data_IF_688160472801
#
_entry.id   IF_688160472801
#
_cell.length_a   1.000
_cell.length_b   1.000
_cell.length_c   1.000
_cell.angle_alpha   90.00
_cell.angle_beta   90.00
_cell.angle_gamma   90.00
#
_symmetry.space_group_name_H-M   'P 1'
#
loop_
_entity.id
_entity.type
_entity.pdbx_description
1 polymer ?
#
# COMPACT_ATOMS: atom_id res chain seq x y z
N UNK A 1 -14.92 -17.79 -3.54
CA UNK A 1 -13.92 -16.63 -4.09
C UNK A 1 -14.32 -16.16 -5.47
N UNK A 2 -14.30 -14.91 -5.33
CA UNK A 2 -14.58 -13.89 -7.02
C UNK A 2 -13.13 -14.58 -7.45
N UNK A 3 -13.63 -15.02 -9.09
CA UNK A 3 -12.46 -15.16 -9.84
C UNK A 3 -11.83 -13.78 -10.23
N UNK A 4 -10.93 -13.50 -10.42
CA UNK A 4 -9.94 -12.56 -10.85
C UNK A 4 -9.98 -12.55 -12.28
N UNK A 5 -10.51 -10.84 -12.90
CA UNK A 5 -11.42 -10.50 -14.08
C UNK A 5 -9.70 -10.69 -14.79
N UNK A 6 -10.10 -11.38 -16.02
CA UNK A 6 -8.99 -11.37 -17.24
C UNK A 6 -9.67 -10.65 -18.33
N UNK A 7 -8.01 -10.33 -18.89
CA UNK A 7 -7.94 -9.73 -20.26
C UNK A 7 -7.36 -10.03 -21.22
N UNK A 8 -8.04 -10.41 -22.81
CA UNK A 8 -7.21 -11.14 -23.86
C UNK A 8 -7.73 -10.13 -24.80
N UNK A 9 -6.27 -9.44 -25.26
CA UNK A 9 -6.05 -8.64 -26.50
C UNK A 9 -5.64 -9.84 -27.65
N UNK A 10 -6.59 -10.01 -28.88
CA UNK A 10 -6.55 -10.44 -29.56
C UNK A 10 -6.33 -9.57 -30.83
N UNK A 11 -5.67 -10.48 -32.12
CA UNK A 11 -5.89 -9.47 -33.31
C UNK A 11 -5.47 -10.62 -34.51
N UNK A 12 -5.83 -10.33 -35.74
CA UNK A 12 -6.37 -11.51 -36.81
C UNK A 12 -5.61 -10.47 -37.95
N UNK A 13 -5.19 -11.14 -38.86
CA UNK A 13 -5.16 -10.56 -40.43
C UNK A 13 -6.37 -9.71 -41.01
N UNK A 14 -5.86 -9.11 -41.87
CA UNK A 14 -7.00 -8.25 -42.14
C UNK A 14 -7.01 -8.04 -44.23
N UNK A 15 -5.50 -8.92 -44.99
CA UNK A 15 -5.37 -9.23 -45.94
C UNK A 15 -6.72 -9.54 -47.19
N UNK A 16 -7.40 -10.31 -46.50
CA UNK A 16 -9.04 -10.86 -47.37
C UNK A 16 -10.23 -9.51 -47.63
N UNK A 17 -10.09 -8.67 -47.33
CA UNK A 17 -10.64 -7.74 -47.93
C UNK A 17 -11.75 -7.47 -46.68
N UNK A 18 -11.76 -8.25 -45.01
CA UNK A 18 -12.58 -8.56 -43.96
C UNK A 18 -12.49 -7.27 -43.23
N UNK A 19 -13.42 -6.52 -43.03
CA UNK A 19 -13.62 -5.47 -42.27
C UNK A 19 -12.91 -5.39 -40.96
N UNK A 20 -12.91 -4.72 -40.30
CA UNK A 20 -12.74 -4.79 -38.85
C UNK A 20 -13.95 -4.89 -37.96
N UNK A 21 -14.81 -4.40 -38.98
CA UNK A 21 -16.29 -4.32 -38.12
C UNK A 21 -17.42 -5.46 -38.31
N UNK A 22 -16.74 -5.99 -39.41
CA UNK A 22 -17.30 -7.57 -39.83
C UNK A 22 -16.96 -8.80 -38.78
N UNK A 23 -15.62 -8.55 -38.67
CA UNK A 23 -14.68 -9.56 -37.74
C UNK A 23 -15.35 -9.30 -36.27
N UNK A 24 -15.64 -8.15 -35.46
CA UNK A 24 -16.22 -7.89 -34.06
C UNK A 24 -17.35 -8.00 -34.06
N UNK A 25 -18.17 -7.96 -35.35
CA UNK A 25 -19.69 -8.59 -35.31
C UNK A 25 -19.74 -10.08 -35.22
N UNK A 26 -19.32 -10.97 -35.81
CA UNK A 26 -18.88 -12.36 -35.18
C UNK A 26 -18.29 -12.44 -34.22
N UNK A 27 -17.47 -11.62 -33.71
CA UNK A 27 -16.85 -12.06 -31.94
C UNK A 27 -17.80 -11.95 -31.03
N UNK A 28 -18.76 -10.65 -31.42
CA UNK A 28 -19.74 -10.52 -30.32
C UNK A 28 -20.62 -11.58 -30.03
N UNK A 29 -21.44 -12.04 -31.69
CA UNK A 29 -22.10 -12.29 -31.20
C UNK A 29 -21.83 -13.92 -31.70
N UNK A 30 -20.74 -14.47 -31.53
CA UNK A 30 -20.21 -15.65 -30.69
C UNK A 30 -19.71 -16.14 -29.14
N UNK A 31 -19.02 -15.05 -29.04
CA UNK A 31 -18.80 -15.00 -27.50
C UNK A 31 -19.70 -14.05 -26.50
N UNK A 32 -20.53 -13.14 -27.07
CA UNK A 32 -21.27 -12.61 -25.88
C UNK A 32 -22.68 -13.68 -25.76
N UNK A 33 -22.93 -14.10 -26.93
CA UNK A 33 -24.27 -14.77 -27.30
C UNK A 33 -24.14 -15.76 -26.92
N UNK A 34 -23.39 -16.73 -26.18
CA UNK A 34 -22.81 -17.77 -25.19
C UNK A 34 -22.13 -17.50 -23.83
N UNK A 35 -22.58 -16.03 -23.49
CA UNK A 35 -22.15 -15.92 -21.86
C UNK A 35 -21.04 -16.07 -21.23
N UNK A 36 -19.88 -16.58 -22.18
CA UNK A 36 -18.69 -17.08 -22.08
C UNK A 36 -17.46 -15.64 -21.44
N UNK A 37 -18.08 -14.60 -22.32
CA UNK A 37 -17.30 -13.70 -21.95
C UNK A 37 -18.09 -12.31 -21.23
N UNK A 38 -17.77 -11.18 -20.87
CA UNK A 38 -17.93 -10.57 -20.16
C UNK A 38 -18.57 -9.36 -20.68
N UNK A 39 -17.48 -9.15 -22.01
CA UNK A 39 -17.41 -7.90 -23.01
C UNK A 39 -16.31 -8.06 -23.50
N UNK A 40 -16.82 -7.58 -25.30
CA UNK A 40 -15.87 -8.12 -26.42
C UNK A 40 -15.86 -6.05 -26.97
N UNK A 41 -14.65 -5.38 -27.38
CA UNK A 41 -14.87 -4.56 -28.09
C UNK A 41 -13.50 -4.12 -29.12
N UNK A 42 -13.54 -3.02 -29.86
CA UNK A 42 -12.38 -3.08 -30.67
C UNK A 42 -11.20 -2.64 -30.30
N UNK A 43 -9.90 -2.88 -30.26
CA UNK A 43 -8.99 -2.04 -29.50
C UNK A 43 -8.31 -1.44 -30.76
N UNK A 44 -8.28 -0.32 -30.07
CA UNK A 44 -7.13 0.67 -30.78
C UNK A 44 -5.24 0.30 -30.92
N UNK A 45 -5.34 -0.47 -31.44
CA UNK A 45 -3.80 -0.88 -31.65
C UNK A 45 -3.43 -0.10 -32.88
N UNK A 46 -2.15 0.41 -33.04
CA UNK A 46 -1.55 1.25 -34.01
C UNK A 46 -0.81 0.73 -34.75
N UNK A 47 -0.91 1.40 -35.80
CA UNK A 47 -0.25 0.14 -36.80
C UNK A 47 1.36 0.68 -37.43
N UNK A 48 1.26 2.13 -37.27
CA UNK A 48 2.59 3.20 -37.61
C UNK A 48 3.55 3.49 -36.33
N UNK A 49 3.76 2.04 -35.58
CA UNK A 49 4.78 2.38 -34.23
C UNK A 49 6.25 2.69 -35.29
N UNK A 50 6.57 3.25 -34.70
CA UNK A 50 8.21 3.48 -35.86
C UNK A 50 9.15 1.77 -34.93
N UNK A 51 9.87 1.17 -35.90
CA UNK A 51 10.82 0.41 -35.87
C UNK A 51 11.95 0.21 -36.94
N UNK A 52 13.26 -0.42 -36.30
CA UNK A 52 14.27 -0.25 -36.95
C UNK A 52 14.12 -1.21 -38.11
N UNK A 53 14.69 -2.30 -36.92
CA UNK A 53 14.99 -3.70 -37.71
C UNK A 53 14.15 -4.81 -37.72
N UNK A 54 13.87 -5.73 -38.17
CA UNK A 54 13.51 -7.25 -38.00
C UNK A 54 13.78 -7.66 -36.04
N UNK A 55 15.34 -7.64 -36.40
CA UNK A 55 15.90 -7.71 -35.30
C UNK A 55 15.06 -7.34 -33.69
N UNK A 56 15.20 -5.87 -33.79
CA UNK A 56 15.14 -5.56 -32.73
C UNK A 56 13.81 -5.25 -32.66
N UNK A 57 12.88 -5.59 -33.34
CA UNK A 57 11.49 -6.30 -33.13
C UNK A 57 11.11 -7.31 -32.58
N UNK A 58 11.64 -8.32 -32.74
CA UNK A 58 11.77 -9.91 -32.24
C UNK A 58 12.38 -9.55 -30.38
N UNK A 59 13.62 -8.86 -30.41
CA UNK A 59 13.85 -8.50 -28.83
C UNK A 59 12.83 -8.42 -28.12
N UNK A 60 12.51 -6.82 -28.89
CA UNK A 60 11.30 -5.76 -28.19
C UNK A 60 10.18 -6.92 -27.69
N UNK A 61 9.52 -7.81 -28.57
CA UNK A 61 9.10 -9.07 -27.95
C UNK A 61 8.88 -9.67 -26.97
N UNK A 62 10.16 -10.07 -26.62
CA UNK A 62 10.65 -10.83 -25.49
C UNK A 62 10.89 -10.29 -24.47
N UNK A 63 11.10 -8.98 -24.62
CA UNK A 63 11.63 -8.09 -23.27
C UNK A 63 10.04 -7.37 -22.73
N UNK A 64 9.40 -6.89 -24.05
CA UNK A 64 7.97 -7.03 -23.41
C UNK A 64 7.21 -7.66 -23.07
N UNK A 65 7.34 -9.31 -22.95
CA UNK A 65 6.98 -9.86 -22.19
C UNK A 65 7.30 -10.04 -20.82
N UNK A 66 8.78 -9.66 -20.44
CA UNK A 66 9.31 -9.71 -19.24
C UNK A 66 8.66 -8.43 -18.34
N UNK A 67 8.61 -7.35 -19.18
CA UNK A 67 8.18 -6.35 -18.21
C UNK A 67 6.69 -5.59 -18.04
N UNK A 68 6.02 -6.63 -18.68
CA UNK A 68 4.57 -6.74 -18.90
C UNK A 68 4.25 -7.82 -17.20
N UNK A 69 5.16 -8.52 -16.75
CA UNK A 69 5.06 -9.30 -15.81
C UNK A 69 5.85 -8.21 -14.75
N UNK A 70 6.84 -7.46 -15.26
CA UNK A 70 7.09 -6.94 -14.18
C UNK A 70 6.47 -5.63 -13.82
N UNK A 71 5.10 -4.78 -14.82
CA UNK A 71 4.77 -3.46 -14.39
C UNK A 71 3.29 -4.36 -13.61
N UNK A 72 2.92 -5.09 -13.58
CA UNK A 72 1.80 -6.01 -12.96
C UNK A 72 2.03 -6.22 -11.58
N UNK A 73 3.39 -6.84 -10.87
CA UNK A 73 3.96 -6.90 -10.18
C UNK A 73 4.34 -5.60 -9.50
N UNK A 74 4.44 -4.63 -9.85
CA UNK A 74 4.58 -2.97 -9.37
C UNK A 74 3.26 -2.83 -9.32
N UNK A 75 2.22 -2.84 -9.89
CA UNK A 75 0.56 -2.59 -9.57
C UNK A 75 0.03 -3.30 -8.39
N UNK A 76 0.44 -4.47 -8.31
CA UNK A 76 0.01 -5.50 -6.73
C UNK A 76 0.79 -4.80 -6.12
N UNK A 77 2.32 -4.39 -6.09
CA UNK A 77 2.66 -3.72 -4.70
C UNK A 77 2.25 -2.65 -4.28
N UNK A 78 1.68 -1.39 -5.32
CA UNK A 78 1.09 0.09 -4.71
C UNK A 78 -0.37 -0.58 -4.26
N UNK A 79 -1.23 -1.21 -4.76
CA UNK A 79 -2.55 -1.75 -4.65
C UNK A 79 -2.33 -2.85 -3.04
N UNK A 80 -1.23 -3.41 -2.86
CA UNK A 80 -1.21 -3.86 -1.36
C UNK A 80 -0.68 -2.80 -0.47
N UNK A 81 0.12 -1.76 -0.45
CA UNK A 81 0.41 -0.74 0.10
C UNK A 81 -0.69 0.13 0.64
N UNK A 82 -1.56 0.28 -0.70
CA UNK A 82 -2.68 1.38 -0.43
C UNK A 82 -4.03 0.51 0.24
N UNK A 83 -3.97 -0.91 0.04
CA UNK A 83 -4.66 -1.69 1.05
C UNK A 83 -4.44 -1.19 2.78
N UNK A 84 -3.39 -1.81 2.69
CA UNK A 84 -2.71 -1.92 4.46
C UNK A 84 -3.13 -0.67 5.00
N UNK A 85 -3.43 0.66 4.32
CA UNK A 85 -3.93 2.40 4.78
C UNK A 85 -5.82 2.02 5.07
N UNK A 86 -6.28 1.99 4.01
CA UNK A 86 -8.07 1.67 4.13
C UNK A 86 -7.95 0.56 2.79
N UNK A 87 -8.51 -0.21 3.45
CA UNK A 87 -8.95 -1.52 3.14
C UNK A 87 -9.99 -1.28 2.01
N UNK A 88 -10.79 -0.74 1.81
CA UNK A 88 -12.31 -0.28 1.24
C UNK A 88 -11.58 1.07 -0.13
N UNK A 89 -10.28 0.73 -0.61
CA UNK A 89 -9.71 2.06 -1.40
C UNK A 89 -10.01 1.47 -2.45
N UNK A 90 -11.01 2.28 -3.54
CA UNK A 90 -11.29 1.98 -4.88
C UNK A 90 -9.71 2.48 -5.47
N UNK A 91 -9.08 1.58 -6.19
CA UNK A 91 -8.31 2.24 -7.31
C UNK A 91 -9.09 2.53 -8.80
N UNK A 92 -8.50 3.92 -9.44
CA UNK A 92 -9.35 4.38 -10.34
C UNK A 92 -8.10 4.83 -11.18
N UNK A 93 -8.54 5.01 -12.61
CA UNK A 93 -7.55 5.31 -14.19
C UNK A 93 -7.84 6.79 -13.90
N UNK A 94 -6.94 7.91 -13.45
CA UNK A 94 -7.07 8.84 -14.27
C UNK A 94 -7.15 8.99 -15.74
N UNK A 95 -8.05 9.06 -16.75
CA UNK A 95 -8.46 9.21 -18.15
C UNK A 95 -9.15 10.74 -18.57
N UNK A 96 -8.09 11.04 -18.95
CA UNK A 96 -8.85 12.40 -19.68
C UNK A 96 -9.23 13.68 -18.89
N UNK A 97 -9.02 13.53 -17.70
CA UNK A 97 -9.04 14.56 -16.43
C UNK A 97 -10.43 14.11 -15.67
N UNK A 98 -10.84 12.67 -16.18
CA UNK A 98 -11.96 11.92 -15.32
C UNK A 98 -10.68 10.53 -14.69
N UNK A 99 -11.84 10.67 -13.23
CA UNK A 99 -11.66 9.25 -12.50
C UNK A 99 -12.72 8.04 -13.46
N UNK A 100 -12.13 7.12 -13.69
CA UNK A 100 -12.89 5.77 -14.63
C UNK A 100 -12.57 4.61 -13.36
N UNK A 101 -13.27 3.88 -13.77
CA UNK A 101 -12.80 2.07 -13.17
C UNK A 101 -12.30 1.33 -14.38
N UNK A 102 -11.17 0.41 -13.72
CA UNK A 102 -10.18 -0.75 -14.74
C UNK A 102 -11.44 -0.93 -16.13
N UNK A 103 -12.61 -1.69 -15.51
CA UNK A 103 -13.21 -1.73 -16.76
C UNK A 103 -13.64 -0.63 -17.84
N UNK A 104 -14.07 0.15 -17.49
CA UNK A 104 -14.08 1.43 -18.36
C UNK A 104 -12.59 2.13 -19.35
N UNK A 105 -11.93 2.03 -18.54
CA UNK A 105 -10.44 2.31 -19.13
C UNK A 105 -10.06 1.22 -20.06
N UNK A 106 -10.51 0.44 -19.95
CA UNK A 106 -9.98 -0.89 -21.15
C UNK A 106 -11.22 -0.38 -22.11
N UNK A 107 -12.34 -0.72 -22.27
CA UNK A 107 -13.23 -0.61 -23.25
C UNK A 107 -12.96 0.94 -23.65
N UNK A 108 -12.72 1.92 -23.22
CA UNK A 108 -12.20 3.63 -23.91
C UNK A 108 -10.70 3.52 -24.63
N UNK A 109 -10.00 2.69 -24.51
CA UNK A 109 -8.65 2.60 -24.68
C UNK A 109 -8.46 3.26 -26.02
N UNK A 110 -7.49 4.00 -25.97
CA UNK A 110 -7.11 4.36 -27.23
C UNK A 110 -5.36 5.09 -27.03
N UNK A 111 -4.51 5.01 -28.03
CA UNK A 111 -3.23 5.25 -27.79
C UNK A 111 -2.98 6.48 -27.19
N UNK A 112 -2.01 7.12 -26.51
CA UNK A 112 -1.73 7.90 -25.85
C UNK A 112 -0.55 8.53 -26.34
N UNK A 113 -0.99 9.32 -27.78
CA UNK A 113 0.63 9.89 -28.75
C UNK A 113 0.82 11.09 -27.56
N UNK A 114 0.14 11.78 -26.83
CA UNK A 114 1.38 12.90 -25.84
C UNK A 114 2.01 12.01 -24.59
N UNK A 115 1.70 10.91 -24.46
CA UNK A 115 2.91 10.04 -23.23
C UNK A 115 3.69 9.01 -24.17
N UNK A 116 3.18 8.90 -25.46
CA UNK A 116 4.16 8.17 -26.24
C UNK A 116 4.00 8.31 -27.66
N UNK A 117 4.70 9.40 -28.12
CA UNK A 117 4.86 9.91 -29.39
C UNK A 117 4.58 8.39 -30.58
N UNK A 118 4.00 8.15 -31.65
CA UNK A 118 3.99 6.96 -32.64
C UNK A 118 5.47 7.30 -33.70
N UNK A 119 5.75 8.79 -33.05
CA UNK A 119 6.99 9.05 -34.13
C UNK A 119 8.59 8.77 -33.29
N UNK A 120 8.42 8.42 -32.24
CA UNK A 120 9.19 7.58 -31.44
C UNK A 120 10.05 6.40 -31.41
N UNK A 121 11.26 5.30 -31.70
CA UNK A 121 11.52 4.42 -31.46
C UNK A 121 9.98 3.84 -30.72
N UNK A 122 10.62 2.39 -31.52
CA UNK A 122 9.54 1.34 -30.10
C UNK A 122 10.38 0.87 -29.02
N UNK A 123 12.08 0.78 -29.30
CA UNK A 123 13.04 0.63 -28.02
C UNK A 123 12.69 1.97 -26.99
N UNK A 124 13.10 3.28 -27.52
CA UNK A 124 12.87 4.18 -26.55
C UNK A 124 11.33 4.42 -26.00
N UNK A 125 10.36 3.87 -26.43
CA UNK A 125 9.17 4.09 -25.93
C UNK A 125 9.36 3.19 -24.48
N UNK A 126 9.43 1.65 -25.18
CA UNK A 126 9.28 0.78 -24.05
C UNK A 126 10.35 1.61 -22.61
N UNK A 127 11.82 1.47 -23.02
CA UNK A 127 12.45 2.74 -21.96
C UNK A 127 11.56 2.92 -20.87
N UNK A 128 11.11 4.48 -21.69
CA UNK A 128 10.19 5.64 -21.07
C UNK A 128 9.34 4.65 -19.90
N UNK A 129 8.72 3.79 -20.64
CA UNK A 129 7.66 3.20 -20.21
C UNK A 129 8.24 2.58 -18.70
N UNK A 130 8.89 1.43 -18.67
CA UNK A 130 9.87 0.54 -17.62
C UNK A 130 10.68 2.16 -16.72
N UNK A 131 11.28 2.86 -17.23
CA UNK A 131 11.56 4.01 -16.23
C UNK A 131 10.06 4.68 -15.48
N UNK A 132 9.60 5.03 -16.32
CA UNK A 132 8.64 5.45 -15.66
C UNK A 132 7.89 4.86 -14.52
N UNK A 133 7.61 3.52 -14.82
CA UNK A 133 6.97 2.56 -13.88
C UNK A 133 8.04 2.48 -12.67
N UNK A 134 9.43 1.83 -12.75
CA UNK A 134 9.98 2.15 -11.69
C UNK A 134 9.98 3.36 -10.84
N UNK A 135 10.40 4.48 -11.50
CA UNK A 135 10.44 5.55 -10.77
C UNK A 135 9.82 5.56 -9.53
N UNK A 136 7.74 5.72 -10.17
CA UNK A 136 6.57 5.81 -9.96
C UNK A 136 6.25 4.60 -8.64
N UNK A 137 7.22 3.31 -8.94
CA UNK A 137 7.06 2.25 -7.58
C UNK A 137 7.81 2.66 -6.71
N UNK A 138 8.73 3.23 -6.97
CA UNK A 138 10.39 2.86 -6.13
C UNK A 138 9.80 4.32 -4.95
N UNK A 139 9.24 5.26 -5.34
CA UNK A 139 8.55 6.74 -4.71
C UNK A 139 7.87 6.19 -4.07
N UNK A 140 7.09 5.25 -3.87
CA UNK A 140 5.74 5.13 -3.25
C UNK A 140 5.94 4.22 -2.31
N UNK A 141 7.44 3.47 -2.57
CA UNK A 141 8.38 2.35 -1.86
C UNK A 141 9.00 3.46 -0.59
N UNK A 142 9.63 4.26 -1.09
CA UNK A 142 10.26 4.98 -0.47
C UNK A 142 9.53 5.67 0.89
N UNK A 143 8.25 6.53 0.44
CA UNK A 143 7.63 7.16 0.90
C UNK A 143 6.76 6.02 2.07
N UNK A 144 6.18 4.83 1.93
CA UNK A 144 5.69 3.89 2.69
C UNK A 144 6.68 3.87 3.79
N UNK A 145 7.98 3.40 3.62
CA UNK A 145 9.18 3.34 4.44
C UNK A 145 9.02 4.01 5.53
N UNK A 146 9.54 5.48 5.09
CA UNK A 146 9.56 7.01 5.99
C UNK A 146 8.34 6.83 6.82
N UNK A 147 7.03 6.49 6.56
CA UNK A 147 5.94 6.74 6.99
C UNK A 147 5.98 5.35 8.34
N UNK A 148 6.26 4.39 8.19
CA UNK A 148 6.57 3.47 8.76
C UNK A 148 7.62 3.93 9.97
N UNK A 149 8.83 4.29 9.59
CA UNK A 149 9.97 4.77 10.59
C UNK A 149 9.02 5.43 11.51
N UNK A 150 8.49 6.89 11.15
CA UNK A 150 7.43 7.70 11.91
C UNK A 150 6.74 6.71 12.76
N UNK A 151 6.27 6.00 12.47
CA UNK A 151 4.76 5.11 13.42
C UNK A 151 5.55 4.61 14.40
N UNK A 152 6.89 3.66 13.71
CA UNK A 152 7.84 3.27 14.76
C UNK A 152 8.42 4.40 15.82
N UNK A 153 8.84 5.31 15.44
CA UNK A 153 9.12 6.28 16.72
C UNK A 153 8.41 6.71 17.58
N UNK A 154 6.76 7.21 17.23
CA UNK A 154 5.82 7.24 17.77
C UNK A 154 5.34 6.59 18.89
N UNK A 155 5.45 4.64 18.49
CA UNK A 155 5.69 3.65 19.41
C UNK A 155 6.43 3.39 20.70
N UNK A 156 7.83 4.07 19.86
CA UNK A 156 8.75 4.18 21.29
C UNK A 156 8.60 5.39 22.28
N UNK A 157 8.18 6.45 21.31
CA UNK A 157 8.02 7.91 22.63
C UNK A 157 6.35 7.44 23.53
N UNK A 158 5.59 6.83 22.61
CA UNK A 158 4.48 6.41 23.75
C UNK A 158 4.26 4.86 23.63
N UNK A 159 4.91 3.95 24.54
CA UNK A 159 5.01 3.03 25.12
C UNK A 159 2.99 2.84 25.01
N UNK A 160 3.01 1.24 24.73
CA UNK A 160 1.65 0.92 24.76
C UNK A 160 1.09 1.08 26.05
N UNK A 161 0.29 1.57 26.14
CA UNK A 161 -0.31 2.01 27.66
C UNK A 161 -1.17 0.52 28.36
N UNK A 162 -0.91 -0.80 27.83
CA UNK A 162 -1.07 -1.88 28.15
C UNK A 162 -0.57 -2.22 29.88
N UNK A 163 0.40 -1.68 30.05
CA UNK A 163 1.25 -1.79 31.64
C UNK A 163 0.54 -0.18 32.15
N UNK A 164 -0.61 -0.34 32.79
CA UNK A 164 -1.45 0.23 33.76
C UNK A 164 -0.76 -0.24 35.11
N UNK A 165 0.72 -0.51 34.95
CA UNK A 165 1.64 -0.40 36.31
C UNK A 165 2.60 0.59 36.32
N UNK A 166 2.24 1.46 37.62
CA UNK A 166 3.04 2.20 37.94
C UNK A 166 4.45 2.24 37.67
N UNK A 167 5.07 1.49 37.92
CA UNK A 167 6.48 1.11 37.71
C UNK A 167 7.43 1.39 36.41
N UNK A 168 6.84 0.56 35.43
CA UNK A 168 7.37 0.51 34.09
C UNK A 168 6.76 2.41 33.33
N UNK A 169 6.04 2.77 34.02
CA UNK A 169 5.60 4.12 33.13
C UNK A 169 6.34 5.53 33.73
N UNK A 170 6.63 6.39 33.17
CA UNK A 170 7.08 7.77 33.32
C UNK A 170 6.01 8.22 34.24
N UNK A 171 6.62 8.90 35.64
CA UNK A 171 5.79 9.78 36.35
C UNK A 171 5.26 10.84 35.72
N UNK A 172 5.89 11.63 34.71
CA UNK A 172 5.19 12.75 33.85
C UNK A 172 3.85 12.42 33.49
N UNK A 173 3.87 11.07 32.74
CA UNK A 173 2.63 10.88 32.26
C UNK A 173 1.64 10.09 32.94
N UNK A 174 2.07 9.96 34.50
CA UNK A 174 0.82 9.47 35.32
C UNK A 174 0.54 11.02 36.22
N UNK A 175 1.29 11.64 36.29
CA UNK A 175 1.15 13.12 37.60
C UNK A 175 0.87 14.02 36.62
N UNK A 176 0.25 14.10 36.00
CA UNK A 176 -0.34 15.12 34.59
C UNK A 176 -1.37 16.62 35.62
N UNK A 177 -1.12 17.71 34.80
CA UNK A 177 -1.87 18.68 35.51
C UNK A 177 -3.25 18.93 35.95
N UNK A 178 -4.24 17.18 35.70
CA UNK A 178 -5.21 17.52 36.07
C UNK A 178 -4.95 16.34 37.42
N UNK A 179 -4.46 16.09 37.12
CA UNK A 179 -4.56 14.95 38.93
C UNK A 179 -4.05 15.39 39.65
N UNK A 180 -2.81 16.08 39.58
CA UNK A 180 -1.77 16.91 40.57
C UNK A 180 -1.88 18.59 40.17
N UNK A 181 -1.18 19.28 41.81
CA UNK A 181 -1.80 20.74 42.12
C UNK A 181 0.11 21.15 42.11
N UNK A 182 0.79 22.47 41.91
CA UNK A 182 2.00 22.68 42.45
C UNK A 182 2.33 22.07 43.40
N UNK A 183 1.29 22.36 44.54
CA UNK A 183 1.45 22.71 45.73
C UNK A 183 1.77 21.22 46.46
N UNK A 184 1.54 20.40 45.49
CA UNK A 184 2.09 18.73 45.86
C UNK A 184 3.16 18.11 45.87
N UNK A 185 4.03 19.28 44.85
CA UNK A 185 5.44 19.32 44.97
C UNK A 185 6.00 20.39 45.50
N UNK A 186 7.15 19.99 46.89
CA UNK A 186 8.14 20.85 47.29
C UNK A 186 9.36 20.36 46.82
N UNK A 187 10.33 21.46 45.98
CA UNK A 187 11.48 21.38 45.73
C UNK A 187 12.51 22.82 45.94
N UNK A 188 13.38 22.35 47.11
CA UNK A 188 13.98 23.35 47.78
C UNK A 188 15.17 23.10 48.00
N UNK A 189 16.26 24.40 48.76
CA UNK A 189 17.51 23.55 48.84
C UNK A 189 17.46 22.38 49.91
N UNK A 190 16.80 22.79 51.11
CA UNK A 190 16.54 21.55 51.89
C UNK A 190 15.33 20.63 51.81
N UNK A 191 14.25 21.01 51.50
CA UNK A 191 13.24 20.20 50.88
C UNK A 191 12.88 19.52 49.57
N UNK A 192 12.76 17.98 49.75
CA UNK A 192 12.47 17.56 48.17
C UNK A 192 11.47 16.71 48.46
N UNK A 193 10.59 16.06 47.59
CA UNK A 193 8.80 15.53 47.53
C UNK A 193 9.75 14.32 46.92
N UNK A 194 9.13 12.96 47.77
CA UNK A 194 9.46 11.98 46.99
C UNK A 194 7.87 11.04 46.83
N UNK A 195 8.05 10.21 45.91
CA UNK A 195 6.75 9.44 45.47
C UNK A 195 6.71 8.05 45.96
N UNK A 196 6.17 7.91 46.56
CA UNK A 196 5.71 6.46 47.35
C UNK A 196 5.03 5.55 46.51
N UNK A 197 5.24 4.14 45.90
CA UNK A 197 4.43 3.26 45.28
C UNK A 197 3.86 2.56 46.63
N UNK A 198 2.27 2.22 47.36
CA UNK A 198 1.54 2.16 48.05
C UNK A 198 0.47 0.96 47.55
N UNK A 199 0.81 -0.01 48.11
CA UNK A 199 0.43 -1.27 47.86
C UNK A 199 -0.82 -1.34 48.22
N UNK A 200 -2.24 -1.11 47.98
CA UNK A 200 -3.93 -0.79 48.70
C UNK A 200 -3.78 -1.72 50.00
N UNK A 201 -3.10 -2.86 50.24
CA UNK A 201 -3.45 -3.40 51.62
C UNK A 201 -2.31 -3.01 52.66
N UNK A 202 -1.54 -2.53 52.11
CA UNK A 202 -0.02 -1.60 53.30
C UNK A 202 -0.50 -0.03 53.10
N UNK A 203 -1.66 0.26 53.16
CA UNK A 203 -1.79 1.56 53.16
C UNK A 203 -1.58 2.22 54.68
N UNK A 204 -2.12 1.54 55.80
CA UNK A 204 -2.17 1.63 57.10
C UNK A 204 -1.06 1.79 57.74
N UNK A 205 -0.36 0.60 57.44
CA UNK A 205 1.11 0.48 57.79
C UNK A 205 2.19 1.38 57.38
N UNK A 206 1.89 1.83 55.95
CA UNK A 206 2.44 2.91 55.60
C UNK A 206 2.36 4.38 56.50
N UNK A 207 0.92 5.04 56.59
CA UNK A 207 0.51 5.84 57.16
C UNK A 207 1.17 5.94 58.73
N UNK A 208 1.01 4.54 59.69
CA UNK A 208 1.86 4.66 60.81
C UNK A 208 3.12 5.01 60.93
N UNK A 209 4.12 4.39 60.04
CA UNK A 209 5.45 3.95 59.85
C UNK A 209 6.22 4.79 59.17
N UNK A 210 5.77 6.03 57.87
CA UNK A 210 6.77 6.46 57.42
C UNK A 210 7.62 7.53 57.69
N UNK A 211 7.10 8.20 58.97
CA UNK A 211 7.35 9.19 60.22
C UNK A 211 9.19 8.91 60.46
N UNK A 212 8.94 7.32 60.41
CA UNK A 212 10.08 6.63 61.65
C UNK A 212 11.22 6.28 60.47
N UNK A 213 10.91 6.34 58.98
CA UNK A 213 12.06 5.97 57.54
C UNK A 213 13.24 6.31 57.69
N UNK A 214 13.01 7.80 58.55
CA UNK A 214 14.44 8.90 58.18
C UNK A 214 14.43 9.89 59.42
N UNK A 215 15.20 10.50 60.27
CA UNK A 215 15.00 11.59 61.30
C UNK A 215 14.56 12.82 60.96
N UNK A 216 14.48 13.08 59.49
CA UNK A 216 14.22 14.49 59.18
C UNK A 216 12.53 14.53 57.86
N UNK A 217 12.11 13.31 58.24
CA UNK A 217 10.50 13.36 57.72
C UNK A 217 9.47 14.71 58.17
N UNK A 218 9.28 14.97 57.15
CA UNK A 218 7.88 16.25 57.89
C UNK A 218 6.20 15.33 57.71
N UNK A 219 6.40 15.75 59.67
CA UNK A 219 5.25 14.66 59.94
C UNK A 219 3.67 15.17 59.04
N UNK A 220 3.03 14.07 59.13
CA UNK A 220 1.57 14.85 58.47
C UNK A 220 1.93 15.04 57.14
N UNK A 221 2.81 15.03 56.68
CA UNK A 221 3.26 15.00 55.18
C UNK A 221 2.61 14.06 54.32
N UNK A 222 2.27 13.08 54.47
CA UNK A 222 1.86 12.28 52.95
C UNK A 222 0.50 11.74 52.49
N UNK A 223 -0.27 12.20 51.60
CA UNK A 223 -1.00 12.13 50.85
C UNK A 223 -1.19 11.16 49.52
N UNK A 224 -2.28 10.51 49.44
CA UNK A 224 -2.78 10.07 48.38
C UNK A 224 -3.40 10.99 47.05
N UNK A 225 -2.58 10.66 45.80
CA UNK A 225 -2.88 11.43 44.52
C UNK A 225 -4.40 10.63 44.58
N UNK A 226 -5.83 11.44 44.66
CA UNK A 226 -6.91 10.99 44.12
C UNK A 226 -6.83 9.83 42.49
N UNK A 227 -7.42 8.89 42.41
CA UNK A 227 -8.14 8.31 41.41
C UNK A 227 -6.98 7.71 40.43
N UNK A 228 -5.44 7.79 41.13
CA UNK A 228 -4.83 7.10 41.25
C UNK A 228 -4.50 5.62 41.60
N UNK A 229 -5.25 4.61 40.51
CA UNK A 229 -4.51 2.99 41.12
C UNK A 229 -4.02 2.20 40.07
N UNK A 230 -3.02 1.72 40.18
CA UNK A 230 -2.47 0.92 39.29
C UNK A 230 -3.34 -0.84 39.09
N UNK A 231 -3.15 -0.98 38.08
CA UNK A 231 -3.75 -2.65 37.73
C UNK A 231 -3.33 -3.84 39.26
N UNK A 232 -2.39 -3.60 39.26
CA UNK A 232 -1.72 -4.40 40.79
C UNK A 232 -2.14 -3.97 41.94
N UNK A 233 -3.35 -2.93 41.95
CA UNK A 233 -3.71 -2.35 43.23
C UNK A 233 -2.96 -1.35 43.97
N UNK A 234 -1.74 -1.29 43.42
CA UNK A 234 -1.03 0.13 43.73
C UNK A 234 -1.47 1.46 43.54
N UNK A 235 -0.92 2.78 44.69
CA UNK A 235 -1.56 3.83 44.77
C UNK A 235 -0.41 4.66 45.16
N UNK A 236 -0.46 5.62 44.69
CA UNK A 236 0.43 6.79 44.71
C UNK A 236 0.56 7.98 45.54
N UNK A 237 1.70 8.26 46.76
CA UNK A 237 1.62 8.95 47.91
C UNK A 237 2.88 10.04 47.78
N UNK A 238 2.75 11.32 48.05
CA UNK A 238 3.68 12.17 48.17
C UNK A 238 4.31 11.83 49.71
N UNK A 239 5.49 12.20 50.29
CA UNK A 239 6.15 12.59 51.22
C UNK A 239 6.88 13.58 50.62
N UNK A 240 7.17 14.61 52.02
CA UNK A 240 7.60 15.44 51.93
C UNK A 240 9.55 15.71 53.49
N UNK A 241 10.31 15.07 52.45
CA UNK A 241 11.72 15.07 53.94
C UNK A 241 12.57 16.31 52.90
N UNK A 242 13.84 16.05 53.61
CA UNK A 242 14.82 17.12 53.79
C UNK A 242 15.66 16.42 53.25
N UNK A 243 16.14 17.01 51.78
CA UNK A 243 16.78 16.72 50.70
C UNK A 243 17.84 15.83 51.17
N UNK A 244 18.99 15.98 52.18
CA UNK A 244 19.95 15.50 52.57
C UNK A 244 20.09 14.13 53.35
N UNK A 245 18.26 13.91 53.61
CA UNK A 245 17.96 12.53 54.29
C UNK A 245 17.03 11.78 53.06
N UNK A 246 16.44 12.35 52.15
CA UNK A 246 15.76 11.71 51.09
C UNK A 246 16.35 9.59 50.73
N UNK A 247 17.90 9.93 50.27
CA UNK A 247 18.39 8.23 50.31
C UNK A 247 18.11 7.38 51.43
N UNK A 248 18.27 8.05 52.81
CA UNK A 248 18.00 7.52 53.71
C UNK A 248 16.54 6.75 54.68
N UNK A 249 15.42 7.81 53.59
CA UNK A 249 14.76 7.60 53.46
C UNK A 249 13.73 6.59 52.81
N UNK A 250 14.23 6.20 51.66
CA UNK A 250 13.79 5.42 50.09
C UNK A 250 14.88 4.28 50.99
N UNK A 251 15.80 3.82 51.02
CA UNK A 251 16.55 2.75 51.96
C UNK A 251 15.91 2.27 52.82
N UNK A 252 15.18 2.56 54.02
CA UNK A 252 14.39 2.49 54.89
C UNK A 252 13.02 1.84 54.28
N UNK A 253 12.80 2.93 53.45
CA UNK A 253 11.26 2.44 52.90
C UNK A 253 10.97 0.77 52.15
N UNK A 254 12.25 0.55 51.41
CA UNK A 254 12.82 -0.05 50.41
C UNK A 254 12.70 -2.00 51.57
N UNK A 255 13.78 -1.39 52.27
CA UNK A 255 13.27 -2.27 53.67
C UNK A 255 11.78 -2.93 53.64
N UNK A 256 11.20 -1.92 54.21
CA UNK A 256 9.62 -2.10 54.55
C UNK A 256 8.88 -2.59 53.16
N UNK A 257 9.82 -2.68 51.90
CA UNK A 257 8.93 -3.41 50.83
C UNK A 257 8.26 -2.62 50.52
N UNK A 258 8.22 -0.73 50.67
CA UNK A 258 7.59 0.55 49.58
C UNK A 258 9.03 1.06 48.70
N UNK A 259 8.38 0.77 47.66
CA UNK A 259 9.14 1.79 46.34
C UNK A 259 9.04 3.32 46.64
N UNK A 260 10.09 3.93 46.78
CA UNK A 260 10.32 5.26 46.99
C UNK A 260 10.92 6.08 45.87
N UNK A 261 10.75 6.97 45.20
CA UNK A 261 11.06 7.38 43.62
C UNK A 261 11.12 8.72 43.78
N UNK A 262 12.49 9.52 43.56
CA UNK A 262 12.21 10.97 43.46
C UNK A 262 11.60 11.61 42.11
N UNK A 263 11.18 12.56 42.25
CA UNK A 263 10.32 13.46 41.18
C UNK A 263 10.13 14.34 41.85
N UNK A 264 10.81 15.38 40.50
CA UNK A 264 10.40 16.51 40.35
C UNK A 264 9.22 16.68 39.15
N UNK A 265 8.20 17.50 39.50
CA UNK A 265 6.93 18.06 39.24
C UNK A 265 7.63 18.97 38.08
N UNK A 266 7.14 19.30 36.78
CA UNK A 266 7.72 20.06 35.77
C UNK A 266 6.23 20.11 34.57
N UNK A 267 5.76 20.99 35.05
CA UNK A 267 4.42 21.25 34.06
C UNK A 267 4.69 21.26 32.47
N UNK A 268 5.90 22.40 32.71
CA UNK A 268 6.32 22.72 31.02
C UNK A 268 6.95 21.59 30.86
N UNK A 269 7.59 20.73 31.00
CA UNK A 269 8.10 19.59 30.72
C UNK A 269 7.20 18.30 30.52
N UNK A 270 5.83 18.14 30.62
CA UNK A 270 4.77 17.58 30.58
C UNK A 270 3.94 18.22 29.12
N UNK A 271 3.72 19.46 29.40
CA UNK A 271 3.05 20.33 27.74
C UNK A 271 4.37 20.41 27.36
N UNK A 272 5.36 20.73 26.66
CA UNK A 272 6.29 20.32 26.13
C UNK A 272 5.99 18.70 25.42
N UNK A 273 6.38 17.87 25.84
CA UNK A 273 6.21 16.40 25.53
C UNK A 273 4.21 15.87 25.12
N UNK A 274 3.62 16.42 25.58
CA UNK A 274 2.13 16.49 25.00
C UNK A 274 2.11 17.33 23.78
N UNK A 275 3.17 18.45 23.03
CA UNK A 275 2.97 19.01 22.03
C UNK A 275 3.80 17.91 21.30
N UNK A 276 5.03 17.86 21.27
CA UNK A 276 5.98 16.64 20.67
C UNK A 276 5.09 15.71 19.85
N UNK A 277 4.59 15.09 21.21
CA UNK A 277 3.06 13.92 20.65
C UNK A 277 2.07 14.67 19.52
N UNK A 278 1.50 15.52 19.92
CA UNK A 278 0.65 15.97 19.27
C UNK A 278 1.38 16.22 17.65
N UNK A 279 2.60 16.83 17.63
CA UNK A 279 3.00 16.99 16.49
C UNK A 279 3.58 15.69 15.11
N UNK A 280 4.01 15.19 16.25
CA UNK A 280 4.43 13.59 15.38
C UNK A 280 2.27 12.57 14.96
N UNK A 281 1.32 13.18 16.05
CA UNK A 281 0.36 12.65 15.38
C UNK A 281 0.37 13.28 14.00
N UNK A 282 0.36 14.42 14.25
CA UNK A 282 -0.42 15.33 12.86
C UNK A 282 0.38 14.82 11.59
N UNK A 283 1.63 14.90 11.78
CA UNK A 283 2.45 14.48 10.46
C UNK A 283 2.49 13.12 10.20
N UNK A 284 2.09 12.43 11.17
CA UNK A 284 1.73 10.56 10.74
C UNK A 284 0.26 11.02 10.03
N UNK A 285 -0.40 11.54 9.94
CA UNK A 285 -1.86 11.38 9.69
C UNK A 285 -1.62 12.56 8.26
N UNK A 286 -0.88 13.36 8.03
CA UNK A 286 -0.35 14.48 7.24
C UNK A 286 0.32 12.83 5.94
N UNK A 287 0.80 12.42 6.49
CA UNK A 287 1.94 11.93 5.54
C UNK A 287 1.31 10.41 4.83
N UNK A 288 0.00 10.50 5.95
CA UNK A 288 -0.81 9.03 5.24
C UNK A 288 -1.79 9.70 4.44
N UNK A 289 -2.14 10.64 4.41
CA UNK A 289 -3.03 11.10 3.38
C UNK A 289 -2.17 11.52 2.22
N UNK A 290 -1.37 11.74 2.37
CA UNK A 290 -0.60 12.06 1.16
C UNK A 290 -0.08 10.90 0.37
N UNK A 291 0.33 10.10 1.50
CA UNK A 291 0.98 8.47 0.49
C UNK A 291 0.01 8.09 0.30
N UNK A 292 -1.31 7.99 0.39
CA UNK A 292 -3.02 7.44 -0.22
C UNK A 292 -2.67 7.87 -1.84
N UNK A 293 -2.45 9.72 -1.42
CA UNK A 293 -3.18 10.24 -3.03
C UNK A 293 -1.96 9.48 -4.31
N UNK A 294 -0.97 9.43 -3.31
CA UNK A 294 0.04 9.16 -4.30
C UNK A 294 0.06 7.74 -4.82
N UNK A 295 -0.66 6.95 -4.57
CA UNK A 295 -0.79 5.30 -4.42
C UNK A 295 -1.77 5.30 -5.56
N UNK A 296 -2.96 6.18 -5.77
CA UNK A 296 -3.74 5.98 -6.50
C UNK A 296 -3.13 6.95 -7.63
N UNK A 297 -2.66 8.03 -7.79
CA UNK A 297 -1.72 8.69 -8.75
C UNK A 297 -0.93 7.84 -9.69
N UNK A 298 -0.16 7.26 -8.79
CA UNK A 298 1.23 6.12 -9.42
C UNK A 298 0.38 4.76 -10.14
N UNK A 299 -0.48 4.22 -9.00
CA UNK A 299 -1.43 2.98 -9.62
C UNK A 299 -2.13 2.99 -11.20
N UNK A 300 -2.66 4.76 -10.78
CA UNK A 300 -3.11 5.06 -12.40
C UNK A 300 -2.45 5.21 -14.03
N UNK A 301 -1.24 5.91 -13.58
CA UNK A 301 -0.17 5.64 -14.27
C UNK A 301 0.25 5.11 -14.64
N UNK A 302 0.60 3.73 -13.98
CA UNK A 302 1.29 2.53 -13.68
C UNK A 302 0.63 1.81 -15.33
N UNK A 303 -1.12 1.62 -14.31
CA UNK A 303 -2.04 0.57 -15.17
C UNK A 303 -1.99 1.44 -16.70
N UNK A 304 -1.78 3.07 -17.20
CA UNK A 304 -2.08 3.17 -18.39
C UNK A 304 -0.85 2.76 -18.94
N UNK A 305 0.68 2.72 -18.47
CA UNK A 305 1.48 2.35 -19.09
C UNK A 305 1.52 0.81 -19.14
N UNK A 306 0.80 0.19 -18.40
CA UNK A 306 0.96 -1.68 -18.12
C UNK A 306 0.12 -1.96 -19.13
N UNK A 307 -1.15 -1.29 -19.91
CA UNK A 307 -2.55 -1.40 -20.54
C UNK A 307 -1.24 -1.02 -21.68
N UNK A 308 -0.67 -0.09 -22.22
CA UNK A 308 0.18 -0.01 -23.37
C UNK A 308 1.49 -0.60 -23.82
N UNK A 309 2.13 -1.00 -22.87
CA UNK A 309 3.36 -2.38 -23.34
C UNK A 309 2.38 -3.48 -23.67
N UNK A 310 1.07 -4.01 -23.09
CA UNK A 310 0.36 -5.02 -23.60
C UNK A 310 0.05 -4.98 -24.81
N UNK A 311 -0.35 -3.38 -25.53
CA UNK A 311 -0.74 -2.80 -26.91
C UNK A 311 0.33 -3.16 -27.76
N UNK A 312 1.69 -3.29 -27.33
CA UNK A 312 2.98 -3.13 -28.28
C UNK A 312 3.10 -4.30 -27.97
N UNK A 313 2.91 -5.08 -27.02
CA UNK A 313 3.09 -6.49 -27.42
C UNK A 313 2.37 -7.43 -28.62
N UNK A 314 1.15 -6.96 -28.59
CA UNK A 314 0.08 -7.68 -29.98
C UNK A 314 0.68 -6.37 -30.89
N UNK A 315 1.30 -5.20 -31.24
CA UNK A 315 1.82 -5.11 -32.32
C UNK A 315 2.92 -5.69 -32.71
N UNK A 316 3.83 -6.27 -31.98
CA UNK A 316 4.90 -6.45 -32.19
C UNK A 316 4.64 -7.92 -32.47
N UNK A 317 3.72 -9.15 -32.00
CA UNK A 317 3.68 -10.42 -31.91
C UNK A 317 2.99 -10.17 -33.81
N UNK A 318 1.90 -9.12 -33.70
CA UNK A 318 1.59 -9.12 -35.16
C UNK A 318 1.79 -8.85 -36.44
N UNK A 319 3.03 -8.01 -36.17
CA UNK A 319 3.99 -7.51 -36.97
C UNK A 319 4.49 -8.63 -37.41
N UNK A 320 5.62 -9.57 -36.79
CA UNK A 320 5.99 -10.94 -36.71
C UNK A 320 5.41 -12.00 -37.09
N UNK A 321 3.96 -11.94 -37.09
CA UNK A 321 3.40 -12.90 -37.26
C UNK A 321 2.71 -12.44 -38.57
N UNK A 322 2.86 -11.68 -38.77
CA UNK A 322 1.38 -11.42 -40.17
C UNK A 322 2.34 -10.68 -41.11
N UNK A 323 3.82 -9.75 -40.84
CA UNK A 323 4.44 -9.47 -41.67
C UNK A 323 4.00 -7.75 -41.78
N UNK A 324 5.03 -6.84 -42.69
CA UNK A 324 4.59 -5.63 -43.19
C UNK A 324 4.35 -5.62 -44.63
N UNK A 325 3.08 -4.49 -44.82
CA UNK A 325 2.99 -3.78 -43.94
C UNK A 325 2.10 -4.07 -43.03
N UNK A 326 1.91 -3.77 -41.60
CA UNK A 326 1.16 -3.99 -40.77
C UNK A 326 -0.21 -4.08 -41.14
N UNK A 327 -1.15 -5.07 -41.47
CA UNK A 327 -2.43 -5.21 -41.45
C UNK A 327 -3.61 -6.31 -40.95
N UNK A 328 -3.73 -5.81 -40.23
CA UNK A 328 -4.54 -6.46 -38.65
C UNK A 328 -5.02 -5.95 -37.88
N UNK A 329 -6.46 -6.50 -37.56
CA UNK A 329 -7.93 -6.38 -36.91
C UNK A 329 -7.58 -6.42 -35.27
N UNK A 330 -7.37 -5.71 -33.99
CA UNK A 330 -7.28 -6.10 -33.21
C UNK A 330 -8.63 -5.98 -31.89
N UNK A 331 -8.73 -6.87 -30.88
CA UNK A 331 -10.16 -6.90 -30.43
C UNK A 331 -9.35 -7.42 -28.51
N UNK A 332 -10.69 -6.37 -27.98
CA UNK A 332 -10.55 -6.55 -26.59
C UNK A 332 -11.24 -7.57 -26.11
N UNK A 333 -11.41 -8.78 -25.24
CA UNK A 333 -12.38 -9.96 -24.38
C UNK A 333 -11.92 -9.80 -23.29
N UNK A 334 -13.09 -9.13 -22.88
CA UNK A 334 -12.92 -10.07 -21.53
C UNK A 334 -13.25 -10.84 -20.68
N UNK A 335 -13.21 -11.70 -19.83
CA UNK A 335 -13.71 -13.21 -19.46
C UNK A 335 -14.15 -12.84 -18.09
N UNK A 336 -14.46 -13.92 -16.88
CA UNK A 336 -14.75 -13.84 -16.01
C UNK A 336 -14.34 -15.02 -15.17
N UNK A 337 -12.82 -14.68 -15.38
CA UNK A 337 -12.29 -15.74 -14.22
C UNK A 337 -11.15 -16.71 -15.14
N UNK A 338 -10.65 -17.36 -15.17
CA UNK A 338 -9.53 -18.48 -15.56
C UNK A 338 -10.45 -19.65 -15.68
N UNK A 339 -11.24 -20.00 -15.46
CA UNK A 339 -12.45 -21.23 -15.54
C UNK A 339 -13.02 -21.45 -17.20
N UNK A 340 -13.27 -19.87 -17.48
CA UNK A 340 -13.95 -19.85 -18.89
C UNK A 340 -12.80 -19.72 -20.19
N UNK A 341 -12.16 -19.06 -19.83
CA UNK A 341 -10.53 -18.82 -20.70
C UNK A 341 -10.51 -19.97 -21.64
N UNK A 342 -10.35 -21.32 -21.25
CA UNK A 342 -10.29 -22.64 -21.79
C UNK A 342 -11.10 -22.55 -22.82
N UNK A 343 -12.19 -22.70 -22.55
CA UNK A 343 -13.96 -22.22 -23.67
C UNK A 343 -14.12 -20.67 -24.59
N UNK A 344 -13.31 -19.97 -24.15
CA UNK A 344 -13.45 -18.59 -24.94
C UNK A 344 -12.27 -18.88 -25.93
N UNK A 345 -11.41 -19.63 -25.55
CA UNK A 345 -9.76 -19.52 -26.09
C UNK A 345 -10.39 -20.73 -27.16
N UNK A 346 -10.68 -22.09 -27.38
CA UNK A 346 -11.67 -22.92 -27.72
C UNK A 346 -12.66 -22.68 -28.85
N UNK A 347 -13.54 -21.45 -28.78
CA UNK A 347 -14.46 -20.72 -29.42
C UNK A 347 -13.58 -19.87 -30.40
N UNK A 348 -12.76 -18.78 -29.88
CA UNK A 348 -12.18 -18.08 -30.97
C UNK A 348 -11.54 -19.13 -32.11
N UNK A 349 -10.41 -20.30 -31.48
CA UNK A 349 -10.31 -21.03 -32.98
C UNK A 349 -10.81 -21.64 -33.73
N UNK A 350 -12.36 -21.85 -33.15
CA UNK A 350 -13.72 -22.47 -34.05
C UNK A 350 -13.99 -21.17 -34.95
N UNK A 351 -14.00 -20.31 -34.88
CA UNK A 351 -14.38 -19.44 -35.25
C UNK A 351 -12.65 -18.84 -36.29
N UNK A 352 -11.55 -18.94 -35.62
CA UNK A 352 -10.62 -18.64 -36.90
C UNK A 352 -10.06 -19.46 -37.87
N UNK A 353 -10.36 -20.89 -37.50
CA UNK A 353 -10.22 -21.94 -37.89
C UNK A 353 -10.94 -22.59 -39.26
N UNK A 354 -12.03 -22.48 -39.06
CA UNK A 354 -13.14 -22.67 -40.38
C UNK A 354 -12.71 -22.43 -41.55
N UNK A 355 -13.55 -22.96 -42.61
CA UNK A 355 -12.65 -23.50 -43.49
C UNK A 355 -12.70 -22.37 -44.65
N UNK A 356 -13.51 -21.52 -44.20
CA UNK A 356 -13.81 -19.95 -44.98
C UNK A 356 -13.24 -18.84 -44.27
N UNK A 357 -12.19 -18.81 -43.30
CA UNK A 357 -12.02 -17.73 -42.16
C UNK A 357 -10.70 -17.50 -42.25
N UNK A 358 -10.43 -16.15 -41.50
CA UNK A 358 -9.48 -15.09 -42.17
C UNK A 358 -8.24 -15.88 -41.10
N UNK A 359 -8.45 -16.92 -40.49
CA UNK A 359 -6.80 -17.78 -40.00
C UNK A 359 -6.40 -18.90 -40.46
N UNK A 360 -7.31 -19.40 -41.59
CA UNK A 360 -6.75 -20.61 -42.22
C UNK A 360 -5.56 -20.55 -43.45
N UNK A 361 -5.41 -19.45 -43.67
CA UNK A 361 -3.59 -19.48 -44.23
C UNK A 361 -2.64 -19.26 -43.28
N UNK A 362 -2.60 -19.41 -41.93
CA UNK A 362 -1.96 -19.32 -41.06
C UNK A 362 -1.63 -20.84 -39.80
N UNK A 363 -2.46 -21.87 -40.03
CA UNK A 363 -2.58 -22.69 -39.66
C UNK A 363 -1.82 -23.97 -40.54
N UNK A 364 -1.88 -23.82 -41.96
CA UNK A 364 -1.07 -24.45 -42.62
C UNK A 364 0.45 -24.55 -42.77
N UNK A 365 0.82 -23.79 -41.59
CA UNK A 365 2.67 -23.40 -41.88
C UNK A 365 3.45 -23.92 -40.43
N UNK A 366 2.36 -24.47 -39.51
CA UNK A 366 3.09 -24.96 -37.92
C UNK A 366 3.03 -26.43 -37.95
N UNK A 367 4.24 -26.84 -37.72
CA UNK A 367 4.14 -28.72 -37.59
C UNK A 367 3.20 -28.56 -35.96
N UNK A 368 2.49 -30.54 -36.37
CA UNK A 368 1.81 -30.62 -35.10
C UNK A 368 2.16 -30.89 -33.99
N UNK A 369 3.41 -29.71 -33.53
CA UNK A 369 3.81 -30.49 -32.11
C UNK A 369 3.78 -29.43 -30.84
N UNK A 370 3.27 -27.93 -31.22
CA UNK A 370 2.83 -26.42 -30.79
C UNK A 370 1.96 -26.69 -29.64
N UNK A 371 1.76 -26.97 -28.60
CA UNK A 371 0.05 -26.94 -28.01
C UNK A 371 -0.48 -25.65 -27.36
N UNK A 372 0.33 -24.51 -27.99
CA UNK A 372 -0.02 -22.96 -27.55
C UNK A 372 -0.24 -21.80 -28.86
N UNK A 373 -0.19 -22.78 -30.30
CA UNK A 373 -0.38 -21.99 -31.61
C UNK A 373 -1.46 -21.86 -31.54
N UNK A 374 -2.39 -20.90 -31.29
CA UNK A 374 -4.08 -19.76 -31.84
C UNK A 374 -3.39 -19.54 -33.70
N UNK A 375 -4.67 -19.67 -34.25
CA UNK A 375 -5.01 -19.15 -35.60
C UNK A 375 -5.13 -17.35 -35.74
N UNK A 376 -4.35 -17.04 -34.35
CA UNK A 376 -4.51 -15.25 -33.83
C UNK A 376 -3.18 -14.95 -33.08
N UNK A 377 -3.09 -13.90 -32.80
CA UNK A 377 -2.05 -13.32 -31.66
C UNK A 377 -2.56 -13.35 -30.76
N UNK A 378 -2.64 -13.84 -29.65
CA UNK A 378 -3.12 -13.52 -27.83
C UNK A 378 -2.40 -13.04 -27.22
N UNK A 379 -2.57 -12.12 -26.33
CA UNK A 379 -2.30 -11.43 -25.30
C UNK A 379 -3.13 -11.82 -24.20
N UNK A 380 -2.74 -12.47 -23.19
CA UNK A 380 -3.49 -12.28 -21.90
C UNK A 380 -2.93 -11.63 -20.48
N UNK A 381 -3.80 -10.99 -19.87
CA UNK A 381 -2.82 -10.57 -18.42
C UNK A 381 -4.63 -10.52 -17.61
N UNK A 382 -3.95 -10.41 -16.10
CA UNK A 382 -4.94 -10.29 -15.14
C UNK A 382 -5.10 -8.75 -14.82
N UNK A 383 -6.19 -8.62 -14.09
CA UNK A 383 -6.85 -7.44 -14.00
C UNK A 383 -6.54 -7.46 -12.37
#
# INVERSE_FOLDING_TARGET
MSEIPMCLFIACSTRDNTSREYIYTILKNRLLGSHICIDTNILDVPTNIKFCSFDDLLKCADDLQKYDSYAYGCLKKIEKIAKEYDENIELKIIYQRQHINIDQYIRRFTWDDAKYPRSRSLTDTIDIMINNITKLSDEIQIKSSMLNDLKEKKKKEVPKNDSNNFFLRNLNEILTPQTVSESDFIETEYLTTLIAYVPKNSVDDWKNNYEKFSSYVVPRSTEQFKDLIDKDGNTLWKVFVFKKFAEDFKKEAKVKKFVVKSFKYDEKQYNDMMESRTKVEAEIIRQETFLRRMCLAAFSDIFIAFIHINILRVFCESVLRFGVPPNFASFSIRINGESKEKKVRKKLYDIFSSTDSIGKNYIKRSDENDDEIYPYVSVSFKI
#
